data_IF_036582246081
#
_entry.id   IF_036582246081
#
_cell.length_a   1.000
_cell.length_b   1.000
_cell.length_c   1.000
_cell.angle_alpha   90.00
_cell.angle_beta   90.00
_cell.angle_gamma   90.00
#
_symmetry.space_group_name_H-M   'P 1'
#
loop_
_entity.id
_entity.type
_entity.pdbx_description
1 polymer ?
#
# COMPACT_ATOMS: atom_id res chain seq x y z
N UNK A 1 0.74 -6.84 -25.53
CA UNK A 1 0.72 -8.28 -24.82
C UNK A 1 -0.50 -8.20 -24.54
N UNK A 2 -0.71 -7.51 -23.75
CA UNK A 2 -2.62 -7.52 -22.85
C UNK A 2 -3.37 -7.28 -23.66
N UNK A 3 -3.60 -6.25 -25.11
CA UNK A 3 -4.29 -6.44 -25.99
C UNK A 3 -4.69 -7.61 -26.61
N UNK A 4 -3.72 -8.32 -27.20
CA UNK A 4 -4.01 -9.33 -28.07
C UNK A 4 -4.46 -10.82 -27.00
N UNK A 5 -4.13 -10.45 -25.85
CA UNK A 5 -4.56 -11.89 -25.03
C UNK A 5 -5.88 -11.06 -24.72
N UNK A 6 -6.34 -10.17 -24.75
CA UNK A 6 -7.62 -9.16 -23.99
C UNK A 6 -8.68 -9.78 -25.62
N UNK A 7 -8.25 -9.62 -26.68
CA UNK A 7 -8.68 -10.01 -28.09
C UNK A 7 -9.14 -11.47 -28.30
N UNK A 8 -8.10 -12.29 -27.91
CA UNK A 8 -8.51 -14.00 -27.84
C UNK A 8 -9.60 -14.12 -27.01
N UNK A 9 -9.31 -13.91 -25.97
CA UNK A 9 -10.92 -13.82 -25.02
C UNK A 9 -12.03 -13.56 -24.91
N UNK A 10 -12.11 -12.29 -25.52
CA UNK A 10 -13.14 -11.77 -25.97
C UNK A 10 -13.99 -12.70 -27.21
N UNK A 11 -13.17 -13.19 -27.91
CA UNK A 11 -13.19 -13.86 -29.20
C UNK A 11 -14.09 -15.50 -28.43
N UNK A 12 -13.20 -15.94 -28.11
CA UNK A 12 -13.61 -17.30 -27.30
C UNK A 12 -14.67 -17.15 -26.12
N UNK A 13 -15.28 -15.79 -25.77
CA UNK A 13 -16.69 -15.42 -25.40
C UNK A 13 -17.36 -15.58 -26.33
N UNK A 14 -17.54 -15.17 -27.23
CA UNK A 14 -18.38 -15.11 -27.98
C UNK A 14 -18.75 -16.28 -29.03
N UNK A 15 -17.86 -17.21 -28.55
CA UNK A 15 -17.93 -18.44 -29.05
C UNK A 15 -19.28 -19.07 -28.42
N UNK A 16 -19.38 -18.88 -27.22
CA UNK A 16 -20.75 -19.23 -26.43
C UNK A 16 -19.61 -20.66 -25.24
N UNK A 17 -18.25 -20.90 -25.76
CA UNK A 17 -17.66 -22.06 -24.62
C UNK A 17 -16.95 -21.54 -23.52
N UNK A 18 -17.31 -20.13 -22.69
CA UNK A 18 -17.42 -20.02 -21.36
C UNK A 18 -18.71 -19.18 -20.65
N UNK A 19 -19.14 -19.52 -19.58
CA UNK A 19 -20.41 -18.53 -18.73
C UNK A 19 -18.94 -18.25 -17.45
N UNK A 20 -18.41 -16.44 -18.18
CA UNK A 20 -17.56 -16.15 -17.01
C UNK A 20 -18.36 -15.87 -16.04
N UNK A 21 -20.06 -15.55 -15.72
CA UNK A 21 -20.70 -15.86 -14.78
C UNK A 21 -20.46 -16.64 -13.13
N UNK A 22 -20.28 -18.33 -14.06
CA UNK A 22 -20.04 -19.15 -13.33
C UNK A 22 -18.69 -18.71 -11.96
N UNK A 23 -17.92 -18.07 -12.85
CA UNK A 23 -16.74 -17.64 -11.79
C UNK A 23 -16.86 -16.77 -11.35
N UNK A 24 -17.87 -15.48 -11.51
CA UNK A 24 -17.73 -14.09 -10.71
C UNK A 24 -17.97 -14.39 -9.29
N UNK A 25 -18.92 -15.96 -8.17
CA UNK A 25 -18.71 -16.58 -7.03
C UNK A 25 -17.46 -16.66 -6.70
N UNK A 26 -16.31 -17.11 -7.17
CA UNK A 26 -15.36 -17.54 -7.08
C UNK A 26 -14.58 -16.15 -7.13
N UNK A 27 -14.19 -15.28 -8.23
CA UNK A 27 -13.82 -13.86 -7.83
C UNK A 27 -14.04 -13.34 -6.42
N UNK A 28 -15.22 -12.70 -6.53
CA UNK A 28 -16.35 -12.51 -5.33
C UNK A 28 -15.25 -13.02 -3.92
N UNK A 29 -15.40 -13.89 -3.51
CA UNK A 29 -14.83 -15.19 -2.58
C UNK A 29 -12.98 -14.80 -2.60
N UNK A 30 -12.14 -14.62 -3.73
CA UNK A 30 -10.89 -14.02 -3.67
C UNK A 30 -10.60 -12.95 -3.70
N UNK A 31 -11.46 -11.77 -3.67
CA UNK A 31 -11.75 -10.32 -3.69
C UNK A 31 -11.26 -9.99 -2.02
N UNK A 32 -12.92 -11.20 -1.54
CA UNK A 32 -12.88 -10.81 0.22
C UNK A 32 -11.69 -11.53 1.04
N UNK A 33 -10.83 -12.32 0.48
CA UNK A 33 -10.09 -12.78 1.42
C UNK A 33 -8.80 -11.95 0.54
N UNK A 34 -8.21 -12.08 -0.49
CA UNK A 34 -7.43 -10.35 -0.19
C UNK A 34 -7.66 -9.17 0.50
N UNK A 35 -8.90 -8.63 0.60
CA UNK A 35 -9.47 -7.43 1.73
C UNK A 35 -9.34 -8.08 3.01
N UNK A 36 -9.26 -9.28 3.21
CA UNK A 36 -9.09 -9.58 4.47
C UNK A 36 -8.11 -10.03 5.14
N UNK A 37 -7.07 -10.00 4.21
CA UNK A 37 -5.83 -10.60 4.38
C UNK A 37 -5.05 -9.30 5.24
N UNK A 38 -5.09 -8.39 4.82
CA UNK A 38 -4.68 -6.96 5.10
C UNK A 38 -4.80 -6.52 6.35
N UNK A 39 -6.23 -6.80 6.88
CA UNK A 39 -6.02 -6.41 8.56
C UNK A 39 -5.87 -7.43 9.40
N UNK A 40 -6.15 -9.07 9.06
CA UNK A 40 -5.26 -9.86 9.83
C UNK A 40 -4.54 -9.94 9.38
N UNK A 41 -3.09 -9.78 8.50
CA UNK A 41 -1.74 -9.36 8.47
C UNK A 41 -0.91 -8.36 9.57
N UNK A 42 -1.76 -7.40 9.77
CA UNK A 42 -1.58 -6.31 10.38
C UNK A 42 -1.85 -6.30 12.11
N UNK A 43 -3.06 -7.17 12.34
CA UNK A 43 -3.40 -8.32 13.54
C UNK A 43 -2.43 -8.96 14.28
N UNK A 44 -2.21 -9.71 13.23
CA UNK A 44 -0.83 -10.61 13.27
C UNK A 44 0.24 -10.13 13.42
N UNK A 45 0.72 -9.04 12.67
CA UNK A 45 1.94 -8.19 13.41
C UNK A 45 2.29 -8.00 14.83
N UNK A 46 0.95 -7.49 15.11
CA UNK A 46 0.70 -6.74 16.28
C UNK A 46 0.51 -7.66 17.06
N UNK A 47 0.12 -8.75 17.41
CA UNK A 47 0.11 -9.99 18.72
C UNK A 47 1.85 -10.34 18.61
N UNK A 48 2.54 -10.63 16.95
CA UNK A 48 3.93 -11.45 17.01
C UNK A 48 4.65 -10.34 18.00
N UNK A 49 4.70 -9.06 17.42
CA UNK A 49 5.45 -8.11 17.93
C UNK A 49 5.58 -7.34 19.31
N UNK A 50 4.59 -7.97 20.15
CA UNK A 50 4.32 -7.44 21.48
C UNK A 50 4.35 -8.87 22.66
N UNK A 51 4.77 -9.87 21.62
CA UNK A 51 4.86 -11.00 22.22
C UNK A 51 3.62 -12.20 22.88
N UNK A 52 2.87 -11.43 22.21
CA UNK A 52 1.22 -12.25 22.35
C UNK A 52 1.08 -13.54 21.79
N UNK A 53 1.96 -13.82 21.05
CA UNK A 53 2.07 -15.08 19.85
C UNK A 53 3.30 -15.84 19.68
N UNK A 54 3.81 -16.22 20.35
CA UNK A 54 5.51 -16.17 20.04
C UNK A 54 5.27 -17.35 19.50
N UNK A 55 4.83 -18.72 19.34
CA UNK A 55 4.68 -19.27 18.10
C UNK A 55 5.03 -18.86 16.91
N UNK A 56 4.71 -17.81 16.92
CA UNK A 56 5.03 -17.28 15.55
C UNK A 56 6.12 -16.34 15.20
N UNK A 57 6.84 -16.14 16.38
CA UNK A 57 8.10 -15.08 16.22
C UNK A 57 9.60 -15.65 15.21
N UNK A 58 9.19 -16.95 14.99
CA UNK A 58 10.01 -17.11 13.96
C UNK A 58 10.10 -16.34 12.78
N UNK A 59 8.60 -16.47 12.22
CA UNK A 59 8.49 -15.65 10.95
C UNK A 59 8.82 -13.99 11.27
N UNK A 60 9.66 -14.05 10.35
CA UNK A 60 10.58 -12.54 10.67
C UNK A 60 9.59 -11.13 10.21
N UNK A 61 8.97 -11.50 9.53
CA UNK A 61 7.96 -10.53 8.84
C UNK A 61 6.68 -10.10 9.43
N UNK A 62 6.46 -10.84 10.60
CA UNK A 62 5.45 -11.15 11.23
C UNK A 62 6.11 -10.01 12.81
N UNK A 63 6.98 -9.59 12.71
CA UNK A 63 7.78 -9.16 14.07
C UNK A 63 8.39 -7.95 13.42
N UNK A 64 7.28 -6.71 13.87
CA UNK A 64 8.07 -5.38 13.37
C UNK A 64 8.53 -4.67 14.25
N UNK A 65 10.37 -4.55 14.35
CA UNK A 65 11.43 -4.24 14.48
C UNK A 65 11.80 -2.62 13.50
N UNK A 66 13.26 -1.96 13.76
CA UNK A 66 14.01 -1.28 13.05
C UNK A 66 14.41 -2.13 11.93
N UNK A 67 15.03 -3.05 11.88
CA UNK A 67 15.29 -4.15 10.92
C UNK A 67 14.46 -4.67 10.06
N UNK A 68 13.18 -4.63 10.69
CA UNK A 68 11.62 -5.07 9.42
C UNK A 68 12.19 -4.90 8.29
N UNK A 69 11.56 -5.77 7.44
CA UNK A 69 11.47 -5.62 5.80
C UNK A 69 12.94 -5.26 5.08
N UNK A 70 14.03 -5.41 5.29
CA UNK A 70 15.31 -4.09 5.25
C UNK A 70 14.94 -2.93 5.65
N UNK A 71 15.36 -3.14 6.81
CA UNK A 71 15.53 -1.40 7.57
C UNK A 71 14.13 -0.60 7.46
N UNK A 72 12.74 -0.80 6.70
CA UNK A 72 11.62 -0.53 6.17
C UNK A 72 11.18 0.10 7.45
N UNK A 73 11.16 -0.57 8.74
CA UNK A 73 10.72 -0.90 9.83
C UNK A 73 11.25 0.52 10.53
N UNK A 74 12.93 1.07 10.18
CA UNK A 74 13.53 1.94 10.88
C UNK A 74 12.45 3.08 9.61
N UNK A 75 12.56 2.83 8.36
CA UNK A 75 12.22 3.97 7.54
C UNK A 75 10.94 4.67 8.45
N UNK A 76 9.67 3.33 8.48
CA UNK A 76 8.50 3.97 8.69
C UNK A 76 8.76 4.33 9.72
N UNK A 77 9.30 4.12 10.71
CA UNK A 77 9.35 4.70 12.38
C UNK A 77 9.55 6.13 12.06
N UNK A 78 10.82 6.35 11.65
CA UNK A 78 11.30 8.01 11.34
C UNK A 78 10.75 8.66 10.41
N UNK A 79 9.68 8.26 9.33
CA UNK A 79 8.75 9.13 8.75
C UNK A 79 7.64 9.38 9.63
N UNK A 80 7.09 8.15 10.47
CA UNK A 80 5.94 8.51 11.53
C UNK A 80 6.71 9.69 12.48
N UNK A 81 7.66 9.66 12.65
CA UNK A 81 7.82 10.84 14.01
C UNK A 81 8.23 12.31 13.42
N UNK A 82 8.87 12.06 11.95
CA UNK A 82 8.69 13.49 10.94
C UNK A 82 7.61 13.92 10.82
N UNK A 83 6.75 13.26 10.58
CA UNK A 83 5.03 13.60 9.97
C UNK A 83 4.35 14.34 11.35
N UNK A 84 4.83 13.51 12.35
CA UNK A 84 3.97 14.36 13.45
C UNK A 84 4.68 15.05 14.09
N UNK A 85 5.64 15.58 14.28
CA UNK A 85 6.42 16.97 14.43
C UNK A 85 5.89 17.86 13.47
N UNK A 86 5.42 17.78 12.25
CA UNK A 86 5.22 19.05 11.19
C UNK A 86 3.97 19.80 11.81
N UNK A 87 4.02 21.11 11.64
CA UNK A 87 3.41 21.99 11.77
C UNK A 87 2.24 21.48 11.00
N UNK A 88 0.79 22.50 12.01
CA UNK A 88 -0.67 21.67 11.59
C UNK A 88 -0.62 22.16 9.74
N UNK A 89 -0.36 23.17 9.31
CA UNK A 89 -0.71 23.25 7.45
C UNK A 89 0.33 22.44 6.89
N UNK A 90 1.24 21.68 7.29
CA UNK A 90 2.64 21.00 6.54
C UNK A 90 1.84 19.23 7.18
N UNK A 91 0.95 19.28 7.57
CA UNK A 91 0.31 18.19 8.00
C UNK A 91 -0.89 17.83 7.30
N UNK A 92 -1.89 19.20 6.68
CA UNK A 92 -2.86 19.39 5.87
C UNK A 92 -2.27 18.94 4.47
N UNK A 93 -1.12 19.78 4.33
CA UNK A 93 -1.14 19.99 2.94
C UNK A 93 0.34 19.31 1.91
N UNK A 94 1.11 18.60 3.45
CA UNK A 94 2.55 17.75 3.18
C UNK A 94 3.41 19.28 3.38
N UNK A 95 4.84 18.35 2.22
CA UNK A 95 5.95 19.38 1.49
C UNK A 95 6.12 19.83 0.84
N UNK A 96 5.35 18.78 -0.31
CA UNK A 96 4.97 19.36 -1.59
C UNK A 96 6.27 17.91 -2.11
N UNK A 97 5.46 17.00 -3.56
CA UNK A 97 7.02 16.83 -4.16
C UNK A 97 7.99 16.37 -4.17
N UNK A 98 8.35 15.26 -3.98
CA UNK A 98 10.10 15.55 -4.01
C UNK A 98 10.91 15.65 -3.05
N UNK A 99 10.19 16.61 -2.14
CA UNK A 99 10.58 17.27 -0.85
C UNK A 99 11.22 16.20 0.16
N UNK A 100 11.23 15.04 0.47
CA UNK A 100 11.23 14.18 1.44
C UNK A 100 12.88 14.06 2.21
N UNK A 101 13.68 13.87 0.93
CA UNK A 101 14.79 13.90 1.54
C UNK A 101 15.20 15.08 2.19
N UNK A 102 15.13 16.30 2.20
CA UNK A 102 15.37 17.49 2.78
C UNK A 102 14.89 17.85 3.82
N UNK A 103 13.57 17.39 4.20
CA UNK A 103 12.55 17.11 5.26
C UNK A 103 12.74 16.21 5.81
N UNK A 104 13.05 15.18 5.76
CA UNK A 104 13.86 14.36 6.97
C UNK A 104 15.01 14.27 6.61
N UNK A 105 16.05 15.32 6.44
CA UNK A 105 17.96 15.40 7.14
C UNK A 105 17.21 17.17 7.82
N UNK A 106 16.45 17.72 7.94
CA UNK A 106 16.22 18.92 8.46
C UNK A 106 15.28 18.42 9.69
N UNK A 107 14.85 17.21 9.96
CA UNK A 107 14.61 16.82 11.00
C UNK A 107 15.24 16.25 12.22
N UNK A 108 16.34 15.49 11.48
CA UNK A 108 17.09 14.54 11.90
C UNK A 108 18.03 14.11 11.33
N UNK A 109 19.06 14.83 10.94
CA UNK A 109 20.39 14.33 10.28
C UNK A 109 21.17 13.23 10.69
N UNK A 110 21.21 13.55 11.90
CA UNK A 110 22.05 12.57 12.89
C UNK A 110 22.05 11.16 12.80
N UNK A 111 20.41 10.91 13.26
CA UNK A 111 20.02 9.62 12.95
C UNK A 111 20.21 9.00 11.82
N UNK A 112 19.59 9.78 10.72
CA UNK A 112 19.88 9.35 9.26
C UNK A 112 21.21 8.57 8.75
N UNK A 113 21.95 9.52 9.25
CA UNK A 113 23.84 9.25 9.28
C UNK A 113 23.80 7.69 9.98
N UNK A 114 23.78 8.29 10.95
CA UNK A 114 23.70 7.11 12.07
C UNK A 114 23.38 5.36 11.41
N UNK A 115 22.21 5.79 11.01
CA UNK A 115 21.11 4.46 9.81
C UNK A 115 22.32 4.07 8.40
N UNK A 116 22.64 5.14 8.02
CA UNK A 116 23.00 4.92 6.35
C UNK A 116 23.86 5.96 5.56
N UNK A 117 24.71 6.18 6.44
CA UNK A 117 26.03 7.29 6.03
C UNK A 117 25.84 8.25 5.25
N UNK A 118 26.30 7.76 4.11
CA UNK A 118 26.68 8.95 3.23
C UNK A 118 25.36 8.70 2.60
N UNK A 119 24.07 7.48 2.42
CA UNK A 119 23.17 7.51 1.79
C UNK A 119 21.92 8.16 1.95
N UNK A 120 21.26 8.71 1.23
CA UNK A 120 20.25 9.78 1.33
C UNK A 120 18.62 9.26 1.58
N UNK A 121 18.25 9.11 2.77
CA UNK A 121 16.71 8.94 2.02
C UNK A 121 15.61 9.59 1.74
N UNK A 122 15.75 8.88 0.48
CA UNK A 122 14.27 9.62 -0.64
C UNK A 122 13.02 9.63 -0.30
N UNK A 123 12.64 8.30 -0.04
CA UNK A 123 11.15 8.29 0.49
C UNK A 123 11.03 7.34 1.83
N UNK A 124 9.99 6.91 2.04
CA UNK A 124 9.21 6.36 2.74
C UNK A 124 9.97 4.87 2.23
N UNK A 125 10.27 4.41 1.24
CA UNK A 125 9.75 3.14 0.62
C UNK A 125 8.29 2.59 0.76
N UNK A 126 7.23 3.42 1.13
CA UNK A 126 6.09 2.86 1.19
C UNK A 126 5.22 4.27 0.54
N UNK A 127 4.13 4.26 -0.40
CA UNK A 127 3.53 5.13 -0.95
C UNK A 127 2.68 6.30 -0.35
N UNK A 128 1.89 5.28 0.58
CA UNK A 128 1.14 5.99 1.69
C UNK A 128 2.00 6.77 2.20
N UNK A 129 3.02 6.21 3.02
CA UNK A 129 3.98 7.52 3.62
C UNK A 129 4.58 8.36 3.00
N UNK A 130 4.90 8.24 1.54
CA UNK A 130 5.80 9.05 1.00
C UNK A 130 4.54 10.19 0.61
N UNK A 131 3.14 9.51 -0.02
CA UNK A 131 2.07 10.24 -0.52
C UNK A 131 1.54 11.53 1.02
N UNK A 132 1.56 11.04 2.15
CA UNK A 132 1.33 11.50 3.04
C UNK A 132 2.31 12.88 3.50
N UNK A 133 3.86 12.22 3.34
CA UNK A 133 4.86 13.17 3.78
C UNK A 133 4.48 14.91 2.27
N UNK A 134 4.52 14.75 1.26
CA UNK A 134 4.15 15.10 0.03
C UNK A 134 3.16 16.01 0.23
N UNK A 135 1.93 15.27 0.39
CA UNK A 135 0.82 16.21 -0.12
C UNK A 135 0.09 16.45 1.39
N UNK A 136 0.06 16.02 2.31
CA UNK A 136 -0.56 15.96 3.55
C UNK A 136 -1.66 14.72 4.04
N UNK A 137 -2.67 15.41 4.90
CA UNK A 137 -3.53 14.30 4.95
C UNK A 137 -4.79 14.88 3.86
N UNK A 138 -5.05 15.74 3.22
CA UNK A 138 -6.12 16.39 2.31
C UNK A 138 -5.37 16.05 1.08
N UNK A 139 -4.17 15.44 0.98
CA UNK A 139 -3.71 15.02 -0.48
C UNK A 139 -3.89 13.71 -0.61
N UNK A 140 -3.29 12.77 0.67
CA UNK A 140 -3.42 11.15 0.62
C UNK A 140 -4.85 11.07 0.54
N UNK A 141 -5.90 11.80 1.58
CA UNK A 141 -7.59 11.43 1.08
C UNK A 141 -7.85 11.31 -0.63
N UNK A 142 -7.65 12.63 -1.05
CA UNK A 142 -7.94 12.62 -2.73
C UNK A 142 -7.27 11.69 -3.78
N UNK A 143 -5.33 11.41 -3.14
CA UNK A 143 -5.17 9.83 -3.68
C UNK A 143 -5.41 8.99 -4.00
N UNK A 144 -6.00 8.71 -2.17
CA UNK A 144 -6.49 7.06 -1.97
C UNK A 144 -8.23 7.27 -2.99
N UNK A 145 -9.00 8.63 -2.93
CA UNK A 145 -9.96 8.67 -3.31
C UNK A 145 -9.80 8.35 -4.96
N UNK A 146 -8.90 8.83 -5.39
CA UNK A 146 -9.02 7.91 -6.95
C UNK A 146 -8.93 6.20 -7.16
N UNK A 147 -8.32 5.60 -6.54
CA UNK A 147 -8.25 4.41 -6.56
C UNK A 147 -9.25 3.83 -6.09
N UNK A 148 -9.56 4.80 -4.82
CA UNK A 148 -11.22 4.27 -4.08
C UNK A 148 -12.58 4.09 -5.43
N UNK A 149 -12.19 5.02 -5.61
CA UNK A 149 -13.76 5.91 -7.06
C UNK A 149 -13.24 4.96 -8.45
N UNK A 150 -12.40 4.22 -8.65
CA UNK A 150 -11.49 3.54 -9.67
C UNK A 150 -11.99 2.60 -9.66
N UNK A 151 -12.11 1.69 -8.44
CA UNK A 151 -12.52 0.31 -7.85
C UNK A 151 -14.06 0.33 -7.64
N UNK A 152 -14.54 1.26 -6.87
CA UNK A 152 -16.14 1.17 -7.12
C UNK A 152 -17.16 1.35 -9.06
N UNK A 153 -16.32 2.42 -9.59
CA UNK A 153 -16.52 2.08 -10.91
C UNK A 153 -16.64 1.11 -11.54
N UNK A 154 -15.62 0.19 -11.70
CA UNK A 154 -15.30 -1.06 -12.25
C UNK A 154 -15.95 -2.13 -11.17
N UNK A 155 -15.65 -2.10 -10.17
CA UNK A 155 -17.25 -3.24 -9.10
C UNK A 155 -18.70 -3.26 -10.04
N UNK A 156 -18.94 -1.65 -9.48
CA UNK A 156 -20.50 -1.50 -10.17
C UNK A 156 -20.70 -1.93 -11.85
N UNK A 157 -19.55 -2.27 -12.60
CA UNK A 157 -19.60 -2.18 -13.97
C UNK A 157 -19.54 -3.90 -14.21
N UNK A 158 -18.89 -4.78 -13.42
CA UNK A 158 -18.07 -5.78 -12.96
C UNK A 158 -19.34 -7.11 -13.73
N UNK A 159 -20.67 -6.75 -13.59
CA UNK A 159 -21.65 -7.60 -14.01
C UNK A 159 -21.55 -7.71 -15.42
N UNK A 160 -21.91 -6.59 -16.02
CA UNK A 160 -21.95 -6.32 -17.31
C UNK A 160 -20.87 -6.21 -18.39
N UNK A 161 -19.76 -6.02 -18.22
CA UNK A 161 -17.61 -5.94 -18.75
C UNK A 161 -17.44 -6.75 -17.52
N UNK A 162 -17.61 -7.82 -17.13
CA UNK A 162 -16.96 -8.99 -16.40
C UNK A 162 -15.13 -8.50 -16.47
N UNK A 163 -14.69 -8.62 -18.25
CA UNK A 163 -13.38 -8.16 -17.83
C UNK A 163 -12.55 -6.38 -17.62
N UNK A 164 -13.96 -5.65 -16.89
CA UNK A 164 -13.38 -4.50 -16.30
C UNK A 164 -12.57 -4.66 -15.15
N UNK A 165 -13.05 -6.31 -14.01
CA UNK A 165 -12.36 -6.58 -12.52
C UNK A 165 -11.78 -7.63 -13.29
N UNK A 166 -11.02 -7.77 -14.19
CA UNK A 166 -10.39 -9.13 -14.23
C UNK A 166 -8.62 -8.67 -13.51
N UNK A 167 -9.05 -9.16 -12.41
CA UNK A 167 -7.40 -9.61 -11.19
C UNK A 167 -6.92 -11.26 -11.53
#
# INVERSE_FOLDING_TARGET
>A
MIGVFYYFVCKADKGGGWEIQKYQKVRKAFLWVLVASLPISIILIYFVTTGSLESLKGVGYLNFDKYWGNARGFTWMFTADLFLQFPLFNKMFGVGPDCYAPAALDFNHEVLWAQWGNDVLTNAHNEWFTALIFFGIVGLIAYGGIFISGAARFAKKAYKEPFLVAL
#
